data_IF_907291947601
#
_entry.id   IF_907291947601
#
_cell.length_a   1.000
_cell.length_b   1.000
_cell.length_c   1.000
_cell.angle_alpha   90.00
_cell.angle_beta   90.00
_cell.angle_gamma   90.00
#
_symmetry.space_group_name_H-M   'P 1'
#
loop_
_entity.id
_entity.type
_entity.pdbx_description
1 polymer ?
#
# COMPACT_ATOMS: atom_id res chain seq x y z
N UNK A 1 0.76 14.98 -17.55
CA UNK A 1 1.79 15.46 -16.97
C UNK A 1 2.57 14.66 -16.54
N UNK A 2 3.93 14.81 -15.68
CA UNK A 2 4.84 14.09 -15.68
C UNK A 2 4.64 14.03 -13.95
N UNK A 3 3.40 12.87 -13.43
CA UNK A 3 3.35 12.99 -12.11
C UNK A 3 4.81 12.55 -11.44
N UNK A 4 5.43 11.97 -11.83
CA UNK A 4 7.02 11.50 -11.27
C UNK A 4 7.67 12.71 -10.72
N UNK A 5 7.15 14.10 -10.72
CA UNK A 5 7.79 15.05 -9.87
C UNK A 5 7.36 15.01 -8.66
N UNK A 6 6.20 14.49 -8.25
CA UNK A 6 5.60 14.04 -7.57
C UNK A 6 6.40 13.12 -6.11
N UNK A 7 6.99 12.14 -6.20
CA UNK A 7 7.57 10.53 -6.05
C UNK A 7 7.89 11.55 -5.07
N UNK A 8 9.16 12.30 -5.15
CA UNK A 8 9.77 12.75 -3.98
C UNK A 8 9.18 13.45 -2.73
N UNK A 9 8.10 13.65 -2.85
CA UNK A 9 7.38 14.22 -1.97
C UNK A 9 6.90 13.71 -1.02
N UNK A 10 6.16 12.50 -1.84
CA UNK A 10 5.49 11.58 -1.13
C UNK A 10 6.21 10.90 -0.29
N UNK A 11 7.16 10.23 -0.86
CA UNK A 11 8.49 9.31 -0.27
C UNK A 11 8.63 10.13 0.89
N UNK A 12 9.03 11.30 1.15
CA UNK A 12 9.55 12.26 2.39
C UNK A 12 8.53 12.22 3.24
N UNK A 13 7.37 12.45 2.68
CA UNK A 13 5.95 12.79 3.56
C UNK A 13 5.90 11.44 4.03
N UNK A 14 5.79 10.19 3.51
CA UNK A 14 5.60 8.98 3.96
C UNK A 14 6.82 8.44 4.80
N UNK A 15 8.01 8.92 4.69
CA UNK A 15 9.18 8.46 5.70
C UNK A 15 8.89 9.30 6.98
N UNK A 16 8.73 11.34 6.86
CA UNK A 16 8.71 11.39 8.18
C UNK A 16 7.41 11.58 8.75
N UNK A 17 6.31 10.77 8.17
CA UNK A 17 5.04 10.68 8.75
C UNK A 17 5.30 9.19 9.57
N UNK A 18 6.26 8.26 8.60
CA UNK A 18 6.77 6.89 9.60
C UNK A 18 7.85 7.49 10.62
N UNK A 19 8.79 8.35 10.81
CA UNK A 19 9.30 8.43 11.93
C UNK A 19 8.29 8.80 13.64
N UNK A 20 7.26 9.66 13.19
CA UNK A 20 6.07 10.07 13.88
C UNK A 20 5.43 8.90 14.58
N UNK A 21 5.01 8.32 13.54
CA UNK A 21 4.73 6.77 13.94
C UNK A 21 4.97 5.70 15.11
N UNK A 22 6.78 5.94 14.65
CA UNK A 22 8.09 5.33 15.58
C UNK A 22 8.18 5.89 16.77
N UNK A 23 8.21 7.19 17.03
CA UNK A 23 8.26 8.00 18.12
C UNK A 23 6.86 8.05 19.06
N UNK A 24 5.64 6.96 18.93
CA UNK A 24 4.55 6.91 19.62
C UNK A 24 5.05 5.02 19.91
N UNK A 25 5.23 4.26 18.63
CA UNK A 25 5.13 3.08 18.52
C UNK A 25 6.27 2.78 19.64
N UNK A 26 7.31 3.46 20.14
CA UNK A 26 8.82 2.76 20.88
C UNK A 26 7.90 3.05 22.29
N UNK A 27 6.92 3.97 22.57
CA UNK A 27 6.79 3.98 23.99
C UNK A 27 6.44 2.79 24.60
N UNK A 28 6.22 2.73 25.89
CA UNK A 28 5.33 1.73 26.46
C UNK A 28 3.80 2.41 26.95
N UNK A 29 3.12 1.91 26.47
CA UNK A 29 1.90 1.72 26.35
C UNK A 29 0.71 0.46 26.79
N UNK A 30 0.30 0.62 27.99
CA UNK A 30 -0.62 -0.35 28.14
C UNK A 30 -2.10 -0.49 27.44
N UNK A 31 -2.53 -1.57 26.83
CA UNK A 31 -3.58 -1.50 25.81
C UNK A 31 -4.51 -1.51 26.72
N UNK A 32 -5.14 -0.52 26.98
CA UNK A 32 -6.36 0.28 27.86
C UNK A 32 -7.55 0.43 26.63
N UNK A 33 -8.61 -0.24 26.60
CA UNK A 33 -10.00 -0.25 25.87
C UNK A 33 -10.62 1.48 25.52
N UNK A 34 -9.06 2.64 25.59
CA UNK A 34 -9.64 4.13 25.40
C UNK A 34 -9.63 4.34 24.26
N UNK A 35 -11.21 4.12 23.38
CA UNK A 35 -10.69 4.58 21.89
C UNK A 35 -10.62 6.05 21.73
N UNK A 36 -10.54 7.07 22.79
CA UNK A 36 -10.65 8.43 21.84
C UNK A 36 -8.96 8.91 22.42
N UNK A 37 -7.79 8.59 23.09
CA UNK A 37 -6.95 8.73 23.40
C UNK A 37 -5.76 7.73 23.57
N UNK A 38 -6.16 7.03 22.43
CA UNK A 38 -5.12 5.26 22.46
C UNK A 38 -3.52 6.11 21.76
N UNK A 39 -2.89 5.30 21.96
CA UNK A 39 -1.16 5.28 21.13
C UNK A 39 -1.59 4.99 19.89
N UNK A 40 -2.52 4.63 19.32
CA UNK A 40 -3.17 4.57 17.99
C UNK A 40 -3.54 5.62 17.78
N UNK A 41 -4.69 5.97 18.43
CA UNK A 41 -5.06 7.32 17.64
C UNK A 41 -3.83 9.07 17.69
N UNK A 42 -2.97 8.52 18.52
CA UNK A 42 -1.83 9.65 18.83
C UNK A 42 -0.78 9.29 17.42
N UNK A 43 -0.54 8.19 17.04
CA UNK A 43 0.09 7.87 16.20
C UNK A 43 -0.54 8.04 14.68
N UNK A 44 -1.51 7.64 14.67
CA UNK A 44 -2.75 8.32 13.25
C UNK A 44 -2.77 10.01 12.87
N UNK A 45 -3.18 10.01 14.36
CA UNK A 45 -3.14 11.72 14.00
C UNK A 45 -2.04 12.25 13.68
N UNK A 46 -0.73 12.38 14.06
CA UNK A 46 0.94 12.45 14.09
C UNK A 46 1.16 12.42 12.68
N UNK A 47 0.72 11.03 11.81
CA UNK A 47 1.31 10.68 10.78
C UNK A 47 0.38 11.49 9.83
N UNK A 48 -1.17 11.81 9.83
CA UNK A 48 -1.51 12.44 8.90
C UNK A 48 -1.62 13.89 9.04
N UNK A 49 -1.10 14.34 10.08
CA UNK A 49 -1.01 15.71 10.27
C UNK A 49 0.63 16.31 9.51
N UNK A 50 1.89 15.08 9.96
CA UNK A 50 3.14 15.34 8.60
C UNK A 50 2.43 15.17 7.03
N UNK A 51 2.00 14.28 6.66
CA UNK A 51 1.72 13.81 5.51
C UNK A 51 0.84 14.88 4.63
N UNK A 52 -0.08 15.70 5.44
CA UNK A 52 -1.24 16.44 4.82
C UNK A 52 -0.45 17.78 5.41
N UNK A 53 0.09 18.39 5.61
CA UNK A 53 1.04 19.39 6.14
C UNK A 53 2.53 19.84 4.73
N UNK A 54 2.78 18.18 4.52
CA UNK A 54 3.80 18.58 3.07
C UNK A 54 3.09 18.19 2.02
N UNK A 55 1.90 17.21 1.83
CA UNK A 55 0.97 17.46 0.42
C UNK A 55 0.52 19.25 0.63
N UNK A 56 0.01 19.44 1.33
CA UNK A 56 -0.68 20.45 1.04
C UNK A 56 0.49 21.69 0.61
N UNK A 57 1.68 21.79 1.30
CA UNK A 57 2.86 22.28 0.70
C UNK A 57 3.92 22.44 -0.35
N UNK A 58 3.55 21.30 -0.60
CA UNK A 58 4.25 20.59 -2.00
C UNK A 58 3.43 20.11 -3.20
N UNK A 59 2.22 20.52 -3.36
CA UNK A 59 1.40 20.05 -4.43
C UNK A 59 -0.14 20.69 -4.70
N UNK A 60 -0.45 21.23 -5.34
CA UNK A 60 -1.68 21.71 -5.80
C UNK A 60 -2.96 20.83 -5.50
N UNK A 61 -2.90 19.40 -5.84
CA UNK A 61 -3.92 18.73 -5.97
C UNK A 61 -4.38 18.20 -4.13
N UNK A 62 -5.75 17.82 -4.23
CA UNK A 62 -6.55 17.91 -3.18
C UNK A 62 -5.96 16.29 -2.49
N UNK A 63 -6.64 16.39 -1.08
CA UNK A 63 -5.86 15.58 -0.16
C UNK A 63 -7.34 14.87 0.48
N UNK A 64 -7.02 13.33 0.21
CA UNK A 64 -8.28 12.45 0.50
C UNK A 64 -7.60 11.53 1.76
N UNK A 65 -7.86 11.88 3.14
CA UNK A 65 -7.38 10.92 3.68
C UNK A 65 -8.34 10.12 4.77
N UNK A 66 -7.96 8.82 5.26
CA UNK A 66 -8.73 8.29 6.13
C UNK A 66 -8.89 9.36 7.47
N UNK A 67 -8.24 9.89 8.17
CA UNK A 67 -7.94 10.98 9.34
C UNK A 67 -8.89 12.36 8.79
N UNK A 68 -9.17 12.10 7.88
CA UNK A 68 -9.95 13.55 7.45
C UNK A 68 -11.36 13.95 7.44
N UNK A 69 -11.73 14.76 7.68
CA UNK A 69 -13.09 14.88 6.93
C UNK A 69 -13.68 15.38 5.49
N UNK A 70 -13.93 14.16 4.89
CA UNK A 70 -14.25 14.41 3.45
C UNK A 70 -15.45 15.14 3.24
N UNK A 71 -14.28 15.67 1.98
CA UNK A 71 -15.85 16.37 1.31
C UNK A 71 -17.03 15.81 0.65
N UNK A 72 -18.41 16.21 0.23
CA UNK A 72 -18.92 15.02 -0.02
C UNK A 72 -18.61 14.95 -1.51
N UNK A 73 -19.42 13.84 -1.76
CA UNK A 73 -19.40 13.17 -3.16
C UNK A 73 -19.35 14.42 -4.38
N UNK A 74 -19.93 15.11 -4.32
CA UNK A 74 -20.41 16.07 -5.30
C UNK A 74 -19.60 17.24 -5.29
N UNK A 75 -18.49 17.34 -4.74
CA UNK A 75 -17.25 17.70 -4.83
C UNK A 75 -16.38 17.62 -5.29
N UNK A 76 -15.83 16.04 -4.73
CA UNK A 76 -14.52 15.58 -5.32
C UNK A 76 -15.12 14.54 -6.32
N UNK A 77 -16.23 14.36 -6.71
CA UNK A 77 -15.92 13.57 -8.41
C UNK A 77 -15.52 14.16 -9.23
N UNK A 78 -15.54 15.55 -9.17
CA UNK A 78 -14.62 16.21 -9.99
C UNK A 78 -13.13 16.67 -9.92
N UNK A 79 -12.78 15.95 -9.17
CA UNK A 79 -11.16 15.77 -8.76
C UNK A 79 -10.54 15.14 -9.86
N UNK A 80 -10.02 15.58 -11.29
CA UNK A 80 -9.24 15.05 -11.61
C UNK A 80 -7.72 14.45 -11.10
N UNK A 81 -7.21 14.92 -10.54
CA UNK A 81 -5.91 14.55 -9.59
C UNK A 81 -6.35 14.81 -8.10
N UNK A 82 -5.82 13.89 -7.35
CA UNK A 82 -6.08 13.96 -6.22
C UNK A 82 -5.12 12.96 -5.29
N UNK A 83 -4.85 13.29 -3.87
CA UNK A 83 -3.97 12.71 -2.68
C UNK A 83 -4.57 11.59 -2.39
N UNK A 84 -4.38 10.21 -2.63
CA UNK A 84 -5.16 9.46 -1.45
C UNK A 84 -4.12 8.66 -0.26
N UNK A 85 -4.70 8.91 0.40
CA UNK A 85 -3.61 8.53 2.07
C UNK A 85 -4.07 7.47 3.16
N UNK A 86 -3.43 6.77 3.53
CA UNK A 86 -3.88 6.27 4.82
C UNK A 86 -2.79 6.19 5.62
N UNK A 87 -2.94 7.07 6.66
CA UNK A 87 -1.23 7.68 7.47
C UNK A 87 -1.30 6.49 8.04
N UNK A 88 -1.82 5.35 8.65
CA UNK A 88 -1.58 4.05 9.69
C UNK A 88 -2.36 2.70 8.81
N UNK A 89 -2.07 1.77 8.21
CA UNK A 89 -2.37 1.04 7.50
C UNK A 89 -2.08 -0.28 8.48
N UNK A 90 -2.68 -0.97 9.17
CA UNK A 90 -2.43 -1.91 9.97
C UNK A 90 -2.36 -1.71 11.96
N UNK A 91 -3.68 -1.12 12.22
CA UNK A 91 -4.00 -0.93 13.49
C UNK A 91 -3.63 -2.01 14.40
N UNK A 92 -4.26 -3.39 13.76
CA UNK A 92 -4.10 -4.20 14.78
C UNK A 92 -2.67 -5.05 14.72
N UNK A 93 -1.56 -4.70 13.73
CA UNK A 93 -0.29 -5.00 13.71
C UNK A 93 0.57 -4.03 14.42
N UNK A 94 0.22 -2.82 14.27
CA UNK A 94 0.30 -1.45 15.91
C UNK A 94 0.13 -2.27 17.08
N UNK A 95 -1.20 -2.27 17.44
CA UNK A 95 -1.41 -2.61 18.96
C UNK A 95 -0.42 -3.91 18.93
N UNK A 96 -0.94 -4.92 18.30
CA UNK A 96 0.10 -6.38 18.64
C UNK A 96 1.77 -6.34 18.41
N UNK A 97 2.35 -4.76 18.14
CA UNK A 97 3.29 -4.64 18.51
C UNK A 97 4.23 -5.84 17.22
N UNK A 98 3.92 -6.16 16.02
CA UNK A 98 4.33 -7.22 15.41
C UNK A 98 5.50 -6.32 13.97
N UNK A 99 5.12 -5.08 14.09
CA UNK A 99 6.24 -3.92 13.09
C UNK A 99 5.36 -4.30 11.44
N UNK A 100 4.36 -4.79 11.17
CA UNK A 100 3.44 -4.80 10.00
C UNK A 100 2.53 -3.86 9.61
N UNK A 101 2.87 -2.50 9.91
CA UNK A 101 2.20 -1.67 9.74
C UNK A 101 3.02 -0.80 8.72
N UNK A 102 1.74 0.12 8.11
CA UNK A 102 2.19 0.67 6.61
C UNK A 102 1.81 2.36 6.87
N UNK A 103 2.26 3.12 5.97
CA UNK A 103 1.78 4.27 5.76
C UNK A 103 1.40 4.43 4.41
N UNK A 104 0.31 4.76 3.77
CA UNK A 104 -0.13 4.63 2.50
C UNK A 104 -0.03 5.95 1.97
N UNK A 105 0.37 6.22 0.34
CA UNK A 105 0.51 7.70 0.10
C UNK A 105 0.34 7.30 -1.05
N UNK A 106 -0.80 7.75 -2.19
CA UNK A 106 -0.95 7.65 -3.22
C UNK A 106 -1.40 8.92 -4.23
N UNK A 107 -0.81 8.53 -5.62
CA UNK A 107 -1.67 9.82 -6.53
C UNK A 107 -2.66 9.02 -7.55
N UNK A 108 -4.01 9.73 -7.49
CA UNK A 108 -4.90 9.65 -8.00
C UNK A 108 -5.13 10.30 -9.24
N UNK A 109 -5.14 9.85 -10.22
CA UNK A 109 -5.69 10.46 -11.83
C UNK A 109 -7.09 9.40 -12.33
N UNK A 110 -8.21 10.14 -13.08
CA UNK A 110 -9.41 9.48 -13.08
C UNK A 110 -9.59 8.64 -12.40
N UNK A 111 -9.47 8.30 -11.43
CA UNK A 111 -9.59 7.03 -10.57
C UNK A 111 -8.69 5.66 -11.25
N UNK A 112 -7.76 6.24 -11.50
CA UNK A 112 -6.24 5.03 -11.53
C UNK A 112 -5.59 5.93 -10.76
N UNK A 113 -4.72 4.73 -10.12
CA UNK A 113 -3.85 5.19 -9.21
C UNK A 113 -2.38 5.48 -9.95
N UNK A 114 -1.62 6.48 -10.33
CA UNK A 114 -0.36 6.29 -11.12
C UNK A 114 0.66 6.79 -10.50
N UNK A 115 0.68 6.90 -9.11
CA UNK A 115 1.96 7.21 -8.40
C UNK A 115 1.52 6.31 -6.84
N UNK A 116 2.28 5.61 -5.79
CA UNK A 116 2.29 5.09 -4.97
C UNK A 116 3.49 4.69 -3.98
N UNK A 117 3.32 5.42 -2.95
CA UNK A 117 4.32 5.24 -1.62
C UNK A 117 3.72 4.01 -0.85
N UNK A 118 4.30 2.72 -0.21
CA UNK A 118 4.02 2.19 0.63
C UNK A 118 5.23 2.21 1.94
N UNK A 119 4.97 2.87 2.96
CA UNK A 119 6.50 2.38 3.72
C UNK A 119 6.20 1.89 4.63
N UNK A 120 6.88 1.00 5.33
CA UNK A 120 6.99 0.06 6.55
C UNK A 120 8.07 0.84 7.43
N UNK A 121 7.46 1.30 8.60
CA UNK A 121 8.82 2.22 9.87
C UNK A 121 9.40 1.34 10.17
N UNK A 122 8.86 0.20 10.75
CA UNK A 122 9.58 -0.87 11.73
C UNK A 122 10.84 -1.64 11.03
N UNK A 123 11.08 -1.59 9.17
CA UNK A 123 12.05 -2.01 8.61
C UNK A 123 12.53 -1.09 7.83
N UNK A 124 12.17 0.02 7.71
CA UNK A 124 12.64 1.31 7.02
C UNK A 124 12.49 0.60 5.54
N UNK A 125 11.44 0.09 5.07
CA UNK A 125 10.97 -0.45 3.90
C UNK A 125 9.71 0.48 2.99
N UNK A 126 10.76 0.82 1.72
CA UNK A 126 9.61 1.54 0.66
C UNK A 126 9.41 0.37 -0.11
N UNK A 127 7.98 0.21 -0.50
CA UNK A 127 7.65 0.21 -1.98
C UNK A 127 6.94 1.29 -2.58
N UNK A 128 7.61 1.59 -3.98
CA UNK A 128 7.16 2.57 -4.46
C UNK A 128 6.86 2.03 -6.17
N UNK A 129 5.34 2.83 -6.79
CA UNK A 129 5.03 2.29 -8.42
C UNK A 129 4.75 3.36 -8.77
N UNK A 130 5.29 3.89 -9.96
CA UNK A 130 4.72 5.00 -11.05
C UNK A 130 4.05 4.69 -12.12
N UNK A 131 3.71 5.25 -13.29
CA UNK A 131 3.30 4.54 -14.63
C UNK A 131 4.88 4.37 -15.27
N UNK A 132 5.48 5.40 -15.66
CA UNK A 132 6.72 4.62 -16.48
C UNK A 132 7.54 4.65 -15.53
N UNK A 133 7.74 4.79 -14.62
CA UNK A 133 9.26 4.54 -14.08
C UNK A 133 9.16 3.03 -13.77
N UNK A 134 7.86 2.42 -13.61
CA UNK A 134 7.84 1.06 -13.28
C UNK A 134 7.76 0.93 -11.14
N UNK A 135 8.27 -0.56 -10.80
CA UNK A 135 8.11 -0.69 -9.05
C UNK A 135 9.30 -0.68 -8.67
N UNK A 136 9.84 -0.22 -7.41
CA UNK A 136 10.52 -0.28 -6.85
C UNK A 136 10.69 -0.86 -5.10
N UNK A 137 11.79 -1.53 -4.77
CA UNK A 137 12.11 -1.45 -2.83
C UNK A 137 12.96 -1.22 -2.95
N UNK A 138 13.14 -0.64 -1.84
CA UNK A 138 14.30 -0.28 -1.09
C UNK A 138 13.88 -0.39 0.42
N UNK A 139 14.90 -0.27 1.38
CA UNK A 139 15.32 -0.72 2.45
C UNK A 139 16.87 0.59 3.18
N UNK A 140 15.80 0.84 4.41
CA UNK A 140 16.93 1.94 5.25
C UNK A 140 18.21 0.36 5.50
N UNK A 141 19.56 1.30 5.49
CA UNK A 141 20.73 0.42 5.81
C UNK A 141 21.12 -0.33 4.64
N UNK A 142 20.76 -0.23 3.25
CA UNK A 142 20.51 -0.97 2.28
C UNK A 142 20.86 -0.40 1.16
N UNK A 143 19.59 0.87 0.91
CA UNK A 143 19.58 1.75 -0.91
C UNK A 143 19.87 2.94 -0.38
N UNK A 144 19.34 3.12 0.74
CA UNK A 144 19.28 4.72 1.22
C UNK A 144 20.09 4.67 3.03
N UNK A 145 20.71 5.73 3.45
CA UNK A 145 21.15 5.65 4.82
C UNK A 145 20.49 6.56 5.66
N UNK A 146 19.63 7.68 5.32
CA UNK A 146 18.78 8.68 6.18
C UNK A 146 18.41 9.32 5.45
N UNK A 147 16.54 9.75 5.56
CA UNK A 147 16.26 11.58 5.04
C UNK A 147 16.87 12.11 3.84
N UNK A 148 18.01 12.38 3.84
CA UNK A 148 18.55 13.35 3.31
C UNK A 148 19.12 12.50 1.58
N UNK A 149 19.01 11.33 1.50
CA UNK A 149 19.08 10.83 0.73
C UNK A 149 18.07 10.36 -0.89
N UNK A 150 16.84 10.14 0.10
CA UNK A 150 15.69 10.02 -0.04
C UNK A 150 15.19 11.85 -0.80
N UNK A 151 15.94 12.65 -0.63
CA UNK A 151 15.54 13.97 -1.32
C UNK A 151 15.83 13.96 -2.72
N UNK A 152 16.58 12.93 -3.42
CA UNK A 152 17.15 12.92 -4.77
C UNK A 152 16.39 13.20 -5.44
N UNK A 153 16.22 13.23 -6.86
CA UNK A 153 15.30 12.87 -8.11
C UNK A 153 14.77 11.81 -8.58
N UNK A 154 13.93 11.15 -9.01
CA UNK A 154 12.93 10.17 -9.36
C UNK A 154 14.14 9.24 -9.99
N UNK A 155 14.98 9.66 -10.98
CA UNK A 155 15.90 8.88 -11.36
C UNK A 155 16.84 8.00 -10.92
N UNK A 156 17.69 9.22 -9.43
CA UNK A 156 18.07 8.88 -8.83
C UNK A 156 18.31 7.62 -8.15
N UNK A 157 16.91 7.73 -7.40
CA UNK A 157 16.24 6.77 -6.37
C UNK A 157 15.96 5.25 -7.58
N UNK A 158 15.72 5.58 -8.85
CA UNK A 158 15.17 4.66 -9.47
C UNK A 158 16.66 3.40 -9.75
N UNK A 159 17.89 4.46 -10.01
CA UNK A 159 19.45 3.42 -9.78
C UNK A 159 19.71 2.96 -8.93
N UNK A 160 19.65 3.34 -7.27
CA UNK A 160 19.99 2.92 -6.02
C UNK A 160 18.91 1.65 -5.45
N UNK A 161 17.45 1.67 -6.19
CA UNK A 161 16.62 0.72 -5.53
C UNK A 161 16.60 -0.15 -6.41
N UNK A 162 16.10 -1.61 -5.63
CA UNK A 162 15.82 -2.39 -6.29
C UNK A 162 14.74 -2.58 -7.00
N UNK A 163 14.23 -3.03 -8.69
CA UNK A 163 13.60 -3.02 -9.34
C UNK A 163 12.60 -4.04 -9.39
N UNK A 164 11.28 -4.35 -9.11
CA UNK A 164 10.02 -5.01 -8.88
C UNK A 164 9.91 -5.48 -10.77
N UNK A 165 9.25 -6.95 -10.55
CA UNK A 165 9.64 -7.96 -9.36
C UNK A 165 10.91 -8.66 -9.26
N UNK A 166 11.12 -8.21 -8.05
CA UNK A 166 12.58 -9.52 -7.46
C UNK A 166 12.90 -10.68 -7.82
N UNK A 167 14.19 -11.03 -8.59
CA UNK A 167 14.76 -12.33 -8.79
C UNK A 167 13.93 -13.38 -7.94
N UNK A 168 13.43 -14.83 -8.18
CA UNK A 168 12.90 -15.91 -7.46
C UNK A 168 13.36 -16.89 -8.13
N UNK A 169 13.84 -18.00 -7.31
CA UNK A 169 13.87 -19.36 -7.78
C UNK A 169 12.73 -20.33 -7.07
N UNK A 170 11.84 -19.49 -7.51
CA UNK A 170 10.69 -20.73 -6.79
C UNK A 170 10.69 -21.75 -7.64
N UNK A 171 10.03 -23.06 -8.06
CA UNK A 171 10.12 -24.28 -8.53
C UNK A 171 8.83 -23.97 -9.37
N UNK A 172 8.70 -24.01 -10.94
CA UNK A 172 7.80 -24.36 -11.47
C UNK A 172 6.36 -24.98 -10.85
N UNK A 173 5.59 -24.88 -11.01
CA UNK A 173 4.66 -25.55 -10.62
C UNK A 173 4.08 -25.48 -9.10
N UNK A 174 4.44 -24.23 -8.34
CA UNK A 174 4.18 -23.85 -6.71
C UNK A 174 3.56 -22.66 -7.24
N UNK A 175 2.19 -23.01 -6.35
CA UNK A 175 0.81 -21.69 -6.31
C UNK A 175 1.52 -20.96 -5.19
N UNK A 176 1.70 -19.58 -5.34
CA UNK A 176 1.51 -18.66 -3.49
C UNK A 176 1.09 -18.02 -3.78
N UNK A 177 -0.30 -18.15 -2.81
CA UNK A 177 -1.13 -17.57 -2.63
C UNK A 177 -1.35 -16.67 -1.27
N UNK A 178 -1.15 -15.45 -1.31
CA UNK A 178 -1.11 -14.37 -0.39
C UNK A 178 -2.71 -14.69 0.46
N UNK A 179 -2.84 -14.79 1.68
CA UNK A 179 -3.61 -15.32 2.47
C UNK A 179 -3.53 -14.78 4.02
N UNK A 180 -4.69 -13.95 4.67
CA UNK A 180 -4.76 -13.54 5.77
C UNK A 180 -4.79 -14.58 6.83
N UNK A 181 -3.91 -14.73 8.11
CA UNK A 181 -4.45 -15.83 9.15
C UNK A 181 -5.05 -15.20 9.95
N UNK A 182 -5.23 -13.88 9.98
CA UNK A 182 -6.68 -13.41 11.14
C UNK A 182 -8.29 -12.70 10.75
N UNK A 183 -7.91 -13.18 8.78
CA UNK A 183 -9.14 -12.54 8.18
C UNK A 183 -10.15 -13.98 6.91
N UNK A 184 -9.22 -15.00 7.13
CA UNK A 184 -9.75 -15.97 6.57
C UNK A 184 -10.79 -16.32 6.74
N UNK A 185 -12.02 -16.26 5.43
CA UNK A 185 -13.55 -16.58 5.36
C UNK A 185 -13.48 -18.50 4.28
N UNK A 186 -14.72 -18.57 4.30
CA UNK A 186 -14.95 -19.33 3.46
C UNK A 186 -15.19 -19.54 1.82
N UNK A 187 -15.44 -18.22 1.61
CA UNK A 187 -15.15 -17.56 -0.08
C UNK A 187 -13.39 -17.42 -0.09
N UNK A 188 -12.87 -17.10 0.89
CA UNK A 188 -11.16 -17.15 0.21
C UNK A 188 -10.67 -18.80 0.18
N UNK A 189 -11.25 -19.40 1.17
CA UNK A 189 -10.73 -21.06 0.92
C UNK A 189 -11.52 -21.37 -0.28
N UNK A 190 -12.56 -21.16 -0.41
CA UNK A 190 -12.71 -22.06 -2.05
C UNK A 190 -12.18 -21.55 -2.73
N UNK A 191 -11.78 -19.97 -3.42
CA UNK A 191 -10.72 -19.43 -4.21
C UNK A 191 -9.45 -19.94 -4.83
N UNK A 192 -8.61 -20.61 -3.09
CA UNK A 192 -7.81 -20.97 -3.36
C UNK A 192 -7.53 -22.48 -3.66
N UNK A 193 -8.26 -23.04 -2.86
CA UNK A 193 -8.80 -24.32 -3.68
C UNK A 193 -8.74 -24.92 -5.10
N UNK A 194 -9.92 -23.69 -5.63
CA UNK A 194 -9.83 -23.85 -6.88
C UNK A 194 -8.58 -23.44 -7.89
N UNK A 195 -7.93 -22.82 -8.06
CA UNK A 195 -6.93 -22.28 -8.35
C UNK A 195 -5.98 -23.05 -8.55
N UNK A 196 -6.05 -23.50 -7.11
CA UNK A 196 -4.88 -24.43 -6.74
C UNK A 196 -4.97 -26.07 -7.81
N UNK A 197 -6.22 -26.15 -8.24
CA UNK A 197 -6.30 -27.70 -9.03
C UNK A 197 -5.13 -28.06 -9.97
N UNK A 198 -4.41 -26.71 -10.79
CA UNK A 198 -3.52 -27.07 -11.61
C UNK A 198 -1.94 -27.15 -10.85
N UNK A 199 -1.88 -27.20 -9.55
CA UNK A 199 -0.64 -27.37 -8.95
C UNK A 199 -0.14 -28.10 -8.13
N UNK A 200 1.28 -28.55 -7.94
CA UNK A 200 1.55 -29.54 -7.14
C UNK A 200 1.52 -29.41 -6.06
N UNK A 201 1.89 -28.29 -5.47
CA UNK A 201 1.98 -26.92 -4.35
C UNK A 201 0.84 -26.06 -4.32
N UNK A 202 0.43 -25.59 -2.96
CA UNK A 202 0.30 -24.38 -2.75
C UNK A 202 0.81 -23.60 -1.47
N UNK A 203 1.65 -22.99 -1.24
CA UNK A 203 1.96 -22.26 -0.70
C UNK A 203 1.30 -21.22 -0.21
N UNK A 204 0.87 -21.00 1.04
CA UNK A 204 0.20 -19.68 2.20
C UNK A 204 1.29 -18.65 2.33
N UNK A 205 1.17 -17.57 1.98
CA UNK A 205 1.98 -16.15 2.48
C UNK A 205 1.01 -15.31 3.47
N UNK A 206 1.71 -14.56 4.47
CA UNK A 206 1.01 -14.14 5.34
C UNK A 206 1.66 -13.12 5.49
N UNK A 207 1.34 -11.72 5.74
CA UNK A 207 2.00 -10.40 6.13
C UNK A 207 0.31 -9.66 6.50
N UNK A 208 0.89 -8.34 7.40
CA UNK A 208 -0.18 -7.35 7.50
C UNK A 208 -0.53 -6.34 6.55
N UNK A 209 -1.88 -5.38 6.49
CA UNK A 209 -2.07 -4.15 6.01
C UNK A 209 -1.23 -4.62 4.58
N UNK A 210 -1.18 -3.35 3.69
CA UNK A 210 -1.25 -3.24 1.94
C UNK A 210 0.15 -4.07 1.74
N UNK A 211 1.15 -4.41 2.73
CA UNK A 211 2.32 -5.41 2.13
C UNK A 211 1.57 -6.31 1.81
N UNK A 212 0.46 -6.87 1.96
CA UNK A 212 0.09 -7.87 0.97
C UNK A 212 -0.29 -7.94 -0.28
N UNK A 213 -0.50 -6.75 -1.17
CA UNK A 213 0.05 -6.50 -2.56
C UNK A 213 1.12 -6.15 -2.92
N UNK A 214 2.02 -5.21 -1.70
CA UNK A 214 3.65 -5.46 -2.52
C UNK A 214 3.92 -6.73 -2.36
N UNK A 215 3.75 -8.04 -1.61
CA UNK A 215 4.25 -9.11 -1.96
C UNK A 215 3.69 -10.03 -3.28
N UNK A 216 3.03 -9.46 -3.73
CA UNK A 216 2.57 -9.83 -5.76
C UNK A 216 3.50 -9.20 -6.36
N UNK A 217 3.62 -7.87 -6.25
CA UNK A 217 4.57 -6.49 -6.60
C UNK A 217 5.74 -7.33 -6.55
N UNK A 218 6.67 -7.58 -5.42
CA UNK A 218 8.22 -8.06 -5.24
C UNK A 218 7.99 -9.48 -6.08
N UNK A 219 6.70 -10.24 -7.08
CA UNK A 219 6.96 -11.62 -7.05
C UNK A 219 6.65 -12.80 -6.14
N UNK A 220 7.36 -12.24 -4.55
CA UNK A 220 6.96 -13.20 -3.60
C UNK A 220 6.18 -14.28 -3.59
N UNK A 221 4.89 -13.64 -4.00
CA UNK A 221 3.31 -13.93 -4.73
C UNK A 221 2.94 -13.80 -5.81
N UNK A 222 2.48 -15.43 -6.73
CA UNK A 222 1.50 -15.04 -7.39
C UNK A 222 -0.07 -14.32 -7.24
N UNK A 223 -1.34 -14.71 -6.30
CA UNK A 223 -1.98 -13.97 -6.21
C UNK A 223 -2.51 -13.50 -4.74
N UNK A 224 -3.06 -12.86 -4.55
CA UNK A 224 -3.78 -12.15 -3.49
C UNK A 224 -5.45 -12.03 -3.83
N UNK A 225 -6.37 -13.01 -3.05
CA UNK A 225 -7.65 -12.90 -2.92
C UNK A 225 -8.07 -12.02 -1.53
N UNK A 226 -8.67 -10.80 -2.35
CA UNK A 226 -9.13 -10.49 -0.81
C UNK A 226 -10.77 -9.91 -1.11
N UNK A 227 -11.50 -10.82 -0.32
CA UNK A 227 -12.66 -11.09 -0.24
C UNK A 227 -13.49 -10.98 1.12
N UNK A 228 -13.02 -9.63 1.65
CA UNK A 228 -13.60 -9.11 3.03
C UNK A 228 -13.50 -7.47 2.43
N UNK A 229 -14.03 -6.72 3.36
CA UNK A 229 -13.87 -5.04 3.35
C UNK A 229 -12.45 -4.58 3.19
N UNK A 230 -12.50 -3.65 2.44
CA UNK A 230 -10.95 -2.74 2.56
C UNK A 230 -11.61 -1.31 2.09
N UNK A 231 -11.16 -0.09 2.45
CA UNK A 231 -11.17 1.68 2.01
C UNK A 231 -10.30 1.91 0.66
N UNK A 232 -10.31 2.74 0.25
CA UNK A 232 -9.54 3.15 -0.93
C UNK A 232 -8.40 3.46 -0.51
N UNK A 233 -8.40 3.86 0.66
CA UNK A 233 -6.57 4.29 1.26
C UNK A 233 -5.96 3.07 1.49
N UNK A 234 -6.79 1.97 1.98
CA UNK A 234 -5.81 0.66 2.13
C UNK A 234 -5.37 0.08 0.59
N UNK A 235 -5.85 0.40 -0.07
CA UNK A 235 -5.38 0.15 -1.52
C UNK A 235 -4.52 0.99 -2.66
N UNK A 236 -4.86 2.00 -2.54
CA UNK A 236 -4.23 2.97 -3.61
C UNK A 236 -2.75 2.79 -4.04
N UNK A 237 -2.22 3.07 -2.90
CA UNK A 237 -0.84 3.16 -2.77
C UNK A 237 0.01 1.94 -3.81
N UNK A 238 -0.38 0.70 -2.80
CA UNK A 238 -0.02 -0.77 -3.13
C UNK A 238 -0.37 -1.15 -4.55
N UNK A 239 -1.63 -0.39 -4.76
CA UNK A 239 -2.20 -1.00 -6.23
C UNK A 239 -1.16 -0.33 -7.05
N UNK A 240 -0.88 1.29 -7.51
CA UNK A 240 -0.05 1.38 -7.90
C UNK A 240 1.23 1.01 -7.97
N UNK A 241 1.75 0.93 -7.17
CA UNK A 241 2.99 -0.58 -7.07
C UNK A 241 2.75 -1.77 -7.94
N UNK A 242 1.89 -2.51 -7.87
CA UNK A 242 1.49 -3.67 -8.57
C UNK A 242 1.04 -3.83 -10.16
N UNK A 243 0.79 -2.01 -10.21
CA UNK A 243 0.47 -2.13 -11.55
C UNK A 243 1.48 -1.46 -12.41
N UNK A 244 2.96 -0.83 -11.85
CA UNK A 244 4.04 -1.06 -12.18
C UNK A 244 4.87 -1.73 -12.10
N UNK A 245 4.37 -2.79 -11.26
CA UNK A 245 5.23 -4.16 -11.79
C UNK A 245 5.13 -5.20 -13.07
N UNK A 246 3.93 -4.29 -13.34
CA UNK A 246 3.13 -5.51 -14.21
C UNK A 246 2.04 -6.12 -13.72
N UNK A 247 1.87 -6.11 -12.49
CA UNK A 247 0.78 -7.14 -12.21
C UNK A 247 -0.43 -6.18 -12.03
N UNK A 248 -1.92 -6.67 -11.55
CA UNK A 248 -3.42 -6.54 -11.64
C UNK A 248 -3.79 -6.21 -10.00
N UNK A 249 -4.69 -5.33 -9.99
CA UNK A 249 -5.50 -5.46 -9.16
C UNK A 249 -7.03 -5.46 -10.00
N UNK A 250 -7.95 -6.16 -9.26
CA UNK A 250 -9.29 -6.69 -10.14
C UNK A 250 -9.97 -6.70 -9.44
N UNK A 251 -11.55 -6.05 -9.70
CA UNK A 251 -12.50 -6.70 -8.78
C UNK A 251 -12.75 -8.24 -8.92
N UNK A 252 -13.38 -8.40 -8.15
CA UNK A 252 -13.58 -9.86 -8.01
C UNK A 252 -14.61 -10.47 -9.03
N UNK A 253 -15.97 -9.80 -9.07
CA UNK A 253 -17.01 -10.21 -9.62
C UNK A 253 -16.86 -9.98 -11.54
N UNK A 254 -16.20 -9.70 -11.72
CA UNK A 254 -16.15 -9.07 -12.99
C UNK A 254 -14.71 -8.96 -13.85
N UNK A 255 -13.88 -9.33 -13.13
CA UNK A 255 -12.40 -8.66 -13.56
C UNK A 255 -11.76 -7.45 -14.04
N UNK A 256 -12.85 -6.17 -13.92
CA UNK A 256 -12.66 -5.03 -14.42
C UNK A 256 -11.54 -4.36 -13.31
N UNK A 257 -10.55 -3.60 -13.75
CA UNK A 257 -9.68 -3.05 -12.86
C UNK A 257 -10.28 -2.51 -11.60
N UNK A 258 -9.83 -2.29 -10.70
CA UNK A 258 -10.07 -1.79 -8.97
C UNK A 258 -9.73 0.01 -9.49
N UNK A 259 -11.09 0.78 -9.17
CA UNK A 259 -11.08 2.17 -9.49
C UNK A 259 -11.53 3.11 -7.84
N UNK A 260 -11.17 4.29 -8.39
CA UNK A 260 -11.01 5.15 -6.90
C UNK A 260 -11.66 6.25 -6.96
N UNK A 261 -11.75 7.43 -6.32
CA UNK A 261 -12.74 8.25 -5.83
C UNK A 261 -14.51 7.92 -6.17
N UNK A 262 -14.97 6.31 -5.96
CA UNK A 262 -16.06 6.50 -5.99
C UNK A 262 -16.81 7.06 -5.06
N UNK A 263 -18.32 7.05 -5.29
CA UNK A 263 -19.34 7.82 -4.24
C UNK A 263 -18.73 6.87 -2.76
N UNK A 264 -18.81 5.74 -3.19
CA UNK A 264 -18.58 4.55 -1.46
C UNK A 264 -17.36 4.57 -1.64
N UNK A 265 -16.41 5.09 -0.24
CA UNK A 265 -14.99 4.54 -0.78
C UNK A 265 -14.53 2.94 -0.28
N UNK A 266 -16.10 2.22 0.04
CA UNK A 266 -15.38 0.69 0.28
C UNK A 266 -14.79 0.01 -1.26
N UNK A 267 -14.14 -0.80 -0.78
CA UNK A 267 -13.73 -1.16 -2.19
C UNK A 267 -14.39 -2.24 -2.39
N UNK A 268 -15.34 -2.80 -3.52
CA UNK A 268 -15.74 -4.36 -3.82
C UNK A 268 -14.75 -5.42 -3.46
N UNK A 269 -15.07 -6.55 -3.44
CA UNK A 269 -13.76 -7.98 -3.60
C UNK A 269 -12.86 -7.66 -4.53
N UNK A 270 -11.92 -7.83 -4.20
CA UNK A 270 -10.84 -7.98 -5.50
C UNK A 270 -9.63 -8.83 -5.53
N UNK A 271 -8.96 -9.10 -6.72
CA UNK A 271 -8.09 -10.23 -6.49
C UNK A 271 -6.80 -9.26 -6.99
N UNK A 272 -5.44 -9.67 -6.69
CA UNK A 272 -4.59 -9.13 -7.14
C UNK A 272 -3.50 -9.95 -7.59
N UNK A 273 -3.19 -9.71 -8.81
CA UNK A 273 -2.30 -11.01 -9.46
C UNK A 273 -0.80 -10.16 -9.86
N UNK A 274 0.11 -11.06 -10.07
CA UNK A 274 1.14 -11.21 -10.22
C UNK A 274 0.77 -10.54 -11.89
N UNK A 275 2.04 -10.26 -13.06
CA UNK A 275 2.33 -10.32 -14.53
C UNK A 275 2.27 -11.40 -14.60
N UNK A 276 1.31 -11.70 -15.89
CA UNK A 276 1.33 -13.29 -16.67
C UNK A 276 0.00 -14.00 -16.01
N UNK A 277 0.08 -14.10 -14.99
CA UNK A 277 -0.76 -14.80 -13.73
C UNK A 277 -2.75 -14.48 -14.53
N UNK A 278 -3.53 -15.92 -14.50
CA UNK A 278 -4.71 -16.11 -14.84
C UNK A 278 -5.73 -16.46 -13.58
N UNK A 279 -6.43 -16.65 -12.94
CA UNK A 279 -6.99 -16.47 -11.93
C UNK A 279 -9.01 -17.05 -12.25
#
# INVERSE_FOLDING_TARGET
>A
MSYTESLPLAVLAAYDAGQAVLEVYEREFEVTEKVDKSPLTEADLASHQVICAALAKGSPFPILSEESRHAPYAERADWDVFWLVDPLDGTKEFIKRNGEFTVNIALVEQGVPVLGVVFTPVTGTFHVGGGDLGAFRAVEGEQFADRAELAGSLAALAQAWSRLPLPSDVPAHTLRVVASRSHRNAATDGFIEEIGKGYEQVDLVSSGSSLKLCLVAEGSADVYPRLAPTCEWDTGAADAVVRAAGGSVCRYEDGLPLVYNKPDLLNPHFVVARDGFSW
#
